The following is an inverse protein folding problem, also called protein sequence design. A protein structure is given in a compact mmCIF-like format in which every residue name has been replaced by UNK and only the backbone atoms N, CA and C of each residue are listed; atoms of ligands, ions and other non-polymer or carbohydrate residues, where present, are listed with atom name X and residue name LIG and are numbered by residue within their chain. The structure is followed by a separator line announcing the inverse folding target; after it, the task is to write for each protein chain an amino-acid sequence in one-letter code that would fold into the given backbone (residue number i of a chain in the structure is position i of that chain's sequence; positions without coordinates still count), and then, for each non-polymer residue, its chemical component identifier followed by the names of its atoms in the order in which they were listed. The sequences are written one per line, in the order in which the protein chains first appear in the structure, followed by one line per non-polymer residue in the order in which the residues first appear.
data_IF_732777928371
#
_entry.id   IF_732777928371
#
_cell.length_a   1.000
_cell.length_b   1.000
_cell.length_c   1.000
_cell.angle_alpha   90.00
_cell.angle_beta   90.00
_cell.angle_gamma   90.00
#
_symmetry.space_group_name_H-M   'P 1'
#
loop_
_entity.id
_entity.type
_entity.pdbx_description
1 polymer ?
#
# COMPACT_ATOMS: atom_id res chain seq x y z
N UNK A 1 -26.88 -13.41 -11.57
CA UNK A 1 -25.48 -14.62 -10.32
C UNK A 1 -26.67 -16.01 -10.42
N UNK A 2 -27.78 -16.09 -10.94
CA UNK A 2 -28.16 -17.15 -10.56
C UNK A 2 -27.57 -18.45 -11.86
N UNK A 3 -27.18 -17.81 -13.11
CA UNK A 3 -26.53 -19.10 -13.60
C UNK A 3 -25.57 -20.17 -12.74
N UNK A 4 -24.73 -19.09 -11.88
CA UNK A 4 -23.47 -19.37 -11.22
C UNK A 4 -23.63 -20.32 -10.17
N UNK A 5 -25.08 -19.93 -9.68
CA UNK A 5 -25.34 -20.86 -8.34
C UNK A 5 -25.71 -22.15 -8.70
N UNK A 6 -26.86 -22.80 -10.12
CA UNK A 6 -27.22 -23.05 -10.29
C UNK A 6 -26.31 -24.58 -11.09
N UNK A 7 -25.46 -23.69 -11.09
CA UNK A 7 -23.97 -24.06 -11.82
C UNK A 7 -23.41 -24.62 -10.74
N UNK A 8 -23.25 -23.99 -9.79
CA UNK A 8 -22.43 -24.44 -8.89
C UNK A 8 -23.12 -26.29 -7.45
N UNK A 9 -24.84 -25.99 -7.66
CA UNK A 9 -25.52 -26.92 -6.92
C UNK A 9 -25.85 -28.02 -7.86
N UNK A 10 -25.29 -27.98 -9.19
CA UNK A 10 -25.49 -29.09 -10.11
C UNK A 10 -24.01 -29.96 -9.80
N UNK A 11 -22.83 -28.95 -9.84
CA UNK A 11 -21.90 -29.86 -9.70
C UNK A 11 -21.30 -29.81 -8.20
N UNK A 12 -21.62 -29.57 -7.10
CA UNK A 12 -21.25 -30.01 -5.34
C UNK A 12 -19.90 -28.90 -5.44
N UNK A 13 -20.13 -27.33 -6.07
CA UNK A 13 -19.07 -26.29 -6.26
C UNK A 13 -19.44 -25.28 -4.70
N UNK A 14 -18.39 -25.11 -4.03
CA UNK A 14 -18.63 -24.59 -2.84
C UNK A 14 -17.48 -23.41 -2.82
N UNK A 15 -18.28 -22.22 -3.24
CA UNK A 15 -17.53 -20.65 -2.66
C UNK A 15 -16.49 -20.58 -2.31
N UNK A 16 -15.35 -20.40 -2.34
CA UNK A 16 -14.31 -20.04 -1.58
C UNK A 16 -13.95 -19.16 -1.81
N UNK A 17 -13.03 -17.85 -0.99
CA UNK A 17 -12.47 -17.05 -1.09
C UNK A 17 -10.59 -17.06 -1.71
N UNK A 18 -10.64 -16.59 -2.77
CA UNK A 18 -9.08 -17.11 -3.01
C UNK A 18 -7.97 -16.30 -2.03
N UNK A 19 -7.07 -16.90 -1.51
CA UNK A 19 -6.44 -16.18 -0.64
C UNK A 19 -5.23 -16.51 -1.46
N UNK A 20 -4.15 -15.62 -2.13
CA UNK A 20 -2.80 -15.49 -2.30
C UNK A 20 -2.16 -15.33 -1.80
N UNK A 21 -1.00 -16.21 -1.24
CA UNK A 21 0.06 -15.45 -0.23
C UNK A 21 0.97 -14.38 -1.58
N UNK A 22 1.16 -13.18 -0.89
CA UNK A 22 1.73 -12.58 -2.01
C UNK A 22 3.47 -12.85 -1.91
N UNK A 23 4.29 -12.62 -2.51
CA UNK A 23 5.29 -13.29 -2.74
C UNK A 23 6.29 -12.33 -2.37
N UNK A 24 6.68 -12.84 -0.66
CA UNK A 24 7.27 -12.08 0.09
C UNK A 24 8.55 -11.18 -0.83
N UNK A 25 8.31 -10.24 -1.25
CA UNK A 25 9.10 -9.15 -1.45
C UNK A 25 10.54 -9.09 -0.47
N UNK A 26 11.59 -9.48 -0.60
CA UNK A 26 12.44 -9.34 0.48
C UNK A 26 12.74 -7.54 0.89
N UNK A 27 12.27 -7.46 1.90
CA UNK A 27 12.62 -6.15 2.37
C UNK A 27 14.21 -6.09 2.96
N UNK A 28 14.72 -5.30 2.40
CA UNK A 28 15.69 -4.99 2.11
C UNK A 28 15.88 -4.24 3.44
N UNK A 29 16.15 -5.33 4.74
CA UNK A 29 16.37 -4.68 6.41
C UNK A 29 17.55 -3.68 6.63
N UNK A 30 16.65 -2.73 6.47
CA UNK A 30 17.14 -1.51 6.93
C UNK A 30 16.97 -1.10 8.21
N UNK A 31 18.35 -1.90 9.08
CA UNK A 31 18.27 -1.55 10.87
C UNK A 31 17.66 -0.27 11.27
N UNK A 32 17.11 -0.45 12.64
CA UNK A 32 16.76 0.82 12.81
C UNK A 32 17.97 1.39 13.73
N UNK A 33 18.22 2.25 12.92
CA UNK A 33 19.47 3.62 13.68
C UNK A 33 18.50 4.27 14.73
N UNK A 34 18.83 3.54 16.04
CA UNK A 34 18.32 4.51 16.71
C UNK A 34 18.83 5.66 17.73
N UNK A 35 19.13 6.23 17.13
CA UNK A 35 19.75 7.28 17.01
C UNK A 35 19.29 8.74 16.17
N UNK A 36 18.64 9.42 16.90
CA UNK A 36 18.13 10.83 16.33
C UNK A 36 17.06 12.02 15.84
N UNK A 37 17.10 13.25 16.69
CA UNK A 37 16.10 14.23 16.51
C UNK A 37 14.91 14.07 16.13
N UNK A 38 14.05 14.24 17.22
CA UNK A 38 12.73 14.92 17.23
C UNK A 38 12.60 16.21 16.52
N UNK A 39 12.36 15.84 15.27
CA UNK A 39 11.47 16.50 14.06
C UNK A 39 10.17 16.76 14.51
N UNK A 40 9.65 18.17 14.75
CA UNK A 40 8.51 18.25 15.34
C UNK A 40 7.35 17.72 14.46
N UNK A 41 6.86 16.83 15.32
CA UNK A 41 5.42 15.85 14.69
C UNK A 41 5.03 16.46 13.80
N UNK A 42 4.39 17.79 14.00
CA UNK A 42 3.80 18.78 13.65
C UNK A 42 4.27 18.63 12.35
N UNK A 43 5.49 18.96 12.07
CA UNK A 43 6.13 19.25 10.54
C UNK A 43 6.30 18.34 9.22
N UNK A 44 6.30 16.98 10.12
CA UNK A 44 6.20 15.69 9.32
C UNK A 44 4.97 15.46 8.94
N UNK A 45 3.64 15.38 9.87
CA UNK A 45 2.96 14.87 9.77
C UNK A 45 1.89 16.20 8.44
N UNK A 46 2.41 17.49 8.36
CA UNK A 46 1.90 18.17 7.31
C UNK A 46 2.51 17.94 6.06
N UNK A 47 4.13 17.50 5.82
CA UNK A 47 4.61 16.93 4.78
C UNK A 47 3.92 15.68 3.74
N UNK A 48 3.20 14.49 5.42
CA UNK A 48 3.24 13.72 4.51
C UNK A 48 1.89 14.32 4.15
N UNK A 49 1.07 14.73 4.79
CA UNK A 49 -0.60 15.25 4.16
C UNK A 49 -0.30 16.01 2.86
N UNK A 50 0.77 16.57 2.73
CA UNK A 50 0.74 17.15 1.21
C UNK A 50 1.71 16.56 -0.16
N UNK A 51 2.48 15.25 0.35
CA UNK A 51 3.11 14.83 -0.23
C UNK A 51 1.89 13.06 -0.78
N UNK A 52 0.87 12.97 0.26
CA UNK A 52 -0.43 11.84 0.02
C UNK A 52 -1.40 12.36 -0.90
N UNK A 53 -1.58 14.02 -0.91
CA UNK A 53 -2.21 14.48 -2.46
C UNK A 53 -1.73 14.36 -3.08
N UNK A 54 -0.20 15.06 -3.44
CA UNK A 54 0.36 14.92 -4.68
C UNK A 54 0.53 13.15 -5.16
N UNK A 55 0.76 12.35 -4.17
CA UNK A 55 0.73 10.89 -4.58
C UNK A 55 -0.88 10.66 -4.83
N UNK A 56 -1.79 10.94 -4.61
CA UNK A 56 -2.97 10.74 -5.35
C UNK A 56 -3.29 11.47 -6.66
N UNK A 57 -2.72 12.47 -6.88
CA UNK A 57 -3.06 13.07 -8.00
C UNK A 57 -2.03 12.45 -8.90
N UNK A 58 -1.18 12.20 -8.85
CA UNK A 58 -0.40 11.56 -9.70
C UNK A 58 -1.02 9.92 -10.09
N UNK A 59 -1.53 9.27 -9.37
CA UNK A 59 -2.57 8.19 -9.26
C UNK A 59 -3.89 8.56 -10.13
N UNK A 60 -4.35 10.03 -9.89
CA UNK A 60 -5.57 10.08 -10.82
C UNK A 60 -4.59 10.42 -11.96
N UNK A 61 -3.22 10.94 -12.61
CA UNK A 61 -3.09 11.39 -13.98
C UNK A 61 -2.42 9.87 -14.71
N UNK A 62 -2.62 8.44 -14.32
CA UNK A 62 -2.22 7.43 -13.91
C UNK A 62 -0.77 7.82 -14.02
N UNK A 63 0.26 8.33 -13.51
CA UNK A 63 1.50 8.03 -13.12
C UNK A 63 1.65 7.39 -12.11
N UNK A 64 1.98 6.16 -12.07
CA UNK A 64 2.20 4.97 -11.34
C UNK A 64 3.46 5.42 -10.90
N UNK A 65 4.67 4.82 -11.71
CA UNK A 65 6.13 5.41 -11.53
C UNK A 65 6.51 6.44 -10.37
N UNK A 66 5.88 7.67 -10.57
CA UNK A 66 5.77 8.96 -10.20
C UNK A 66 4.90 9.18 -8.22
N UNK A 67 4.04 8.26 -8.57
CA UNK A 67 3.01 7.67 -7.37
C UNK A 67 3.75 6.37 -6.23
N UNK A 68 4.70 5.91 -6.96
CA UNK A 68 5.57 4.70 -6.45
C UNK A 68 6.54 5.30 -5.61
N UNK A 69 6.87 6.37 -6.14
CA UNK A 69 8.14 7.99 -5.52
C UNK A 69 7.79 7.95 -4.53
N UNK A 70 6.17 8.59 -4.46
CA UNK A 70 6.20 9.51 -3.48
C UNK A 70 5.82 8.75 -2.03
N UNK A 71 5.06 7.07 -2.33
CA UNK A 71 4.65 6.47 -1.45
C UNK A 71 6.45 6.23 -0.57
N UNK A 72 7.10 5.76 -1.69
CA UNK A 72 8.96 5.55 -0.70
C UNK A 72 9.11 6.24 0.22
N UNK A 73 8.89 8.04 -0.19
CA UNK A 73 9.18 8.88 0.22
C UNK A 73 8.24 9.20 1.50
N UNK A 74 6.89 9.22 1.58
CA UNK A 74 6.23 8.71 2.54
C UNK A 74 6.46 7.78 3.57
N UNK A 75 6.62 6.73 3.67
CA UNK A 75 7.45 5.59 4.91
C UNK A 75 8.60 5.51 5.14
N UNK A 76 9.05 6.45 4.73
CA UNK A 76 10.27 7.14 5.04
C UNK A 76 10.46 8.04 6.20
N UNK A 77 9.45 9.10 5.94
CA UNK A 77 9.01 9.72 7.03
C UNK A 77 8.51 9.31 7.89
N UNK A 78 7.48 8.41 7.86
CA UNK A 78 7.26 7.62 8.94
C UNK A 78 7.98 6.75 9.75
N UNK A 79 8.87 6.09 9.34
CA UNK A 79 9.68 5.28 9.80
C UNK A 79 11.23 5.69 10.64
N UNK A 80 10.79 7.26 10.61
CA UNK A 80 11.90 8.35 11.11
C UNK A 80 11.46 9.12 12.23
#
# INVERSE_FOLDING_TARGET
REIQSAYNQTHGIVPKTIVKPIAEQETISQKPDDSKKRMNKNEREKTIAQLTADMKKAAGLLDFEYAAVLRDKIKKLEQK
#
